data_IF_758163390387
#
_entry.id   IF_758163390387
#
_cell.length_a   1.000
_cell.length_b   1.000
_cell.length_c   1.000
_cell.angle_alpha   90.00
_cell.angle_beta   90.00
_cell.angle_gamma   90.00
#
_symmetry.space_group_name_H-M   'P 1'
#
loop_
_entity.id
_entity.type
_entity.pdbx_description
1 polymer ?
#
# COMPACT_ATOMS: atom_id res chain seq x y z
N UNK A 1 24.95 25.12 -17.99
CA UNK A 1 23.71 25.37 -18.56
C UNK A 1 23.31 25.64 -16.73
N UNK A 2 22.84 26.44 -16.08
CA UNK A 2 23.06 26.16 -14.98
C UNK A 2 21.24 26.57 -14.72
N UNK A 3 20.59 25.05 -14.27
CA UNK A 3 19.23 25.62 -13.36
C UNK A 3 19.23 25.49 -11.97
N UNK A 4 19.03 26.59 -11.47
CA UNK A 4 18.88 27.07 -10.45
C UNK A 4 17.45 26.63 -9.56
N UNK A 5 17.71 25.75 -8.91
CA UNK A 5 16.91 25.33 -7.81
C UNK A 5 16.23 26.72 -6.92
N UNK A 6 14.87 26.64 -7.42
CA UNK A 6 13.88 27.88 -6.58
C UNK A 6 13.43 26.69 -5.07
N UNK A 7 14.51 27.17 -4.19
CA UNK A 7 13.53 26.43 -2.76
C UNK A 7 12.87 27.53 -2.44
N UNK A 8 11.76 27.17 -2.27
CA UNK A 8 10.52 27.84 -2.00
C UNK A 8 10.16 27.36 -0.19
N UNK A 9 10.72 28.00 0.68
CA UNK A 9 10.75 28.03 1.91
C UNK A 9 9.61 28.28 2.66
N UNK A 10 8.55 27.73 2.40
CA UNK A 10 7.04 27.48 2.83
C UNK A 10 7.21 27.55 4.39
N UNK A 11 7.86 28.73 4.86
CA UNK A 11 7.16 28.70 6.46
C UNK A 11 5.53 28.90 6.64
N UNK A 12 5.76 27.54 7.10
CA UNK A 12 4.35 27.21 7.52
C UNK A 12 4.20 27.40 8.90
N UNK A 13 3.76 29.04 9.50
CA UNK A 13 3.69 29.04 10.86
C UNK A 13 2.98 28.10 11.73
N UNK A 14 3.93 27.26 12.86
CA UNK A 14 3.18 26.55 13.70
C UNK A 14 1.93 26.86 14.47
N UNK A 15 1.00 26.91 13.73
CA UNK A 15 -0.29 27.22 14.42
C UNK A 15 -0.29 26.13 15.99
N UNK A 16 -0.04 26.75 16.59
CA UNK A 16 -0.59 25.73 18.17
C UNK A 16 -1.24 25.93 18.33
N UNK A 17 -2.44 25.73 18.03
CA UNK A 17 -3.74 25.30 18.22
C UNK A 17 -4.52 24.06 18.17
N UNK A 18 -4.51 24.02 19.51
CA UNK A 18 -5.11 22.46 20.27
C UNK A 18 -6.51 22.77 20.70
N UNK A 19 -7.00 23.15 19.97
CA UNK A 19 -8.61 23.50 19.79
C UNK A 19 -9.28 22.45 18.82
N UNK A 20 -8.98 22.30 17.41
CA UNK A 20 -10.03 21.48 16.74
C UNK A 20 -10.41 20.07 16.98
N UNK A 21 -11.44 19.45 17.51
CA UNK A 21 -12.53 18.58 17.79
C UNK A 21 -11.77 17.06 17.01
N UNK A 22 -11.38 15.96 17.59
CA UNK A 22 -11.33 14.81 16.65
C UNK A 22 -12.07 14.78 15.89
N UNK A 23 -13.86 14.68 15.30
CA UNK A 23 -14.28 14.63 14.15
C UNK A 23 -13.89 15.99 13.18
N UNK A 24 -13.41 16.68 13.26
CA UNK A 24 -13.22 18.17 12.82
C UNK A 24 -11.55 17.92 11.71
N UNK A 25 -10.66 17.18 12.96
CA UNK A 25 -9.46 16.82 12.33
C UNK A 25 -10.02 15.70 11.38
N UNK A 26 -10.13 15.05 11.57
CA UNK A 26 -10.45 13.77 10.49
C UNK A 26 -11.12 14.20 9.67
N UNK A 27 -12.00 14.92 9.33
CA UNK A 27 -12.84 15.69 8.28
C UNK A 27 -11.75 16.72 7.40
N UNK A 28 -10.99 17.13 8.06
CA UNK A 28 -10.10 18.36 7.60
C UNK A 28 -9.00 17.53 6.77
N UNK A 29 -8.33 16.45 7.25
CA UNK A 29 -7.42 15.69 6.95
C UNK A 29 -8.09 14.90 5.59
N UNK A 30 -9.01 14.00 5.92
CA UNK A 30 -9.24 13.44 4.95
C UNK A 30 -9.93 13.85 3.18
N UNK A 31 -10.84 15.60 3.68
CA UNK A 31 -10.46 16.26 2.60
C UNK A 31 -9.01 16.71 1.94
N UNK A 32 -8.73 17.12 2.86
CA UNK A 32 -6.79 17.11 2.33
C UNK A 32 -6.48 16.04 1.57
N UNK A 33 -6.51 14.91 2.06
CA UNK A 33 -5.83 13.55 1.33
C UNK A 33 -6.88 13.50 -0.14
N UNK A 34 -8.03 13.66 -0.02
CA UNK A 34 -8.50 13.67 -1.59
C UNK A 34 -8.23 14.64 -2.89
N UNK A 35 -8.37 15.84 -2.19
CA UNK A 35 -7.50 17.01 -3.06
C UNK A 35 -6.29 16.55 -3.39
N UNK A 36 -5.75 16.07 -2.47
CA UNK A 36 -3.86 15.53 -2.68
C UNK A 36 -3.91 14.46 -3.78
N UNK A 37 -5.16 13.23 -3.49
CA UNK A 37 -5.12 12.53 -4.53
C UNK A 37 -5.73 13.05 -5.82
N UNK A 38 -6.90 14.03 -6.04
CA UNK A 38 -6.94 14.31 -7.13
C UNK A 38 -6.17 15.32 -8.23
N UNK A 39 -5.17 15.50 -7.10
CA UNK A 39 -4.17 15.89 -8.18
C UNK A 39 -2.81 15.36 -8.45
N UNK A 40 -2.51 14.29 -7.75
CA UNK A 40 -2.03 13.09 -8.31
C UNK A 40 -2.48 12.18 -9.37
N UNK A 41 -3.72 12.77 -9.68
CA UNK A 41 -4.61 11.99 -10.60
C UNK A 41 -4.42 12.86 -11.87
N UNK A 42 -4.76 13.42 -11.76
CA UNK A 42 -4.25 14.91 -12.76
C UNK A 42 -3.17 14.67 -13.46
N UNK A 43 -2.09 14.53 -12.54
CA UNK A 43 -0.41 14.45 -13.27
C UNK A 43 -0.23 12.91 -13.65
N UNK A 44 -0.79 12.18 -13.39
CA UNK A 44 -1.05 10.47 -13.71
C UNK A 44 -1.57 10.56 -15.07
N UNK A 45 -2.26 11.07 -15.31
CA UNK A 45 -3.25 11.30 -16.45
C UNK A 45 -2.39 11.45 -18.04
N UNK A 46 -2.20 12.38 -17.63
CA UNK A 46 -0.80 12.70 -18.56
C UNK A 46 0.09 12.15 -19.09
N UNK A 47 0.72 11.26 -17.69
CA UNK A 47 1.91 10.54 -17.79
C UNK A 47 1.39 9.27 -18.00
N UNK A 48 0.29 8.39 -18.36
CA UNK A 48 -0.36 7.07 -18.27
C UNK A 48 0.18 5.94 -18.73
N UNK A 49 0.71 6.39 -19.65
CA UNK A 49 1.93 5.77 -20.50
C UNK A 49 3.16 5.49 -19.96
N UNK A 50 3.59 6.01 -19.07
CA UNK A 50 5.44 6.11 -18.70
C UNK A 50 5.33 5.30 -17.00
N UNK A 51 3.76 5.36 -16.30
CA UNK A 51 3.62 4.66 -15.43
C UNK A 51 4.50 3.71 -15.01
N UNK A 52 5.34 3.46 -13.83
CA UNK A 52 5.72 1.58 -13.52
C UNK A 52 4.69 0.66 -13.01
N UNK A 53 5.12 -0.42 -13.12
CA UNK A 53 3.95 -0.99 -12.23
C UNK A 53 3.69 -0.72 -10.84
N UNK A 54 4.89 -0.36 -10.20
CA UNK A 54 4.61 0.21 -8.64
C UNK A 54 3.22 1.63 -8.67
N UNK A 55 3.68 2.79 -9.50
CA UNK A 55 2.61 3.55 -9.64
C UNK A 55 1.23 2.73 -10.05
N UNK A 56 1.14 2.04 -10.96
CA UNK A 56 -0.09 1.00 -11.42
C UNK A 56 -0.72 0.39 -9.72
N UNK A 57 0.10 -0.05 -9.28
CA UNK A 57 -0.32 -0.74 -8.41
C UNK A 57 -0.50 -0.27 -6.40
N UNK A 58 -0.18 1.21 -6.59
CA UNK A 58 -0.38 2.55 -5.91
C UNK A 58 -1.61 2.82 -6.04
N UNK A 59 -2.13 3.01 -7.48
CA UNK A 59 -3.53 3.56 -8.20
C UNK A 59 -4.24 2.08 -7.48
N UNK A 60 -4.31 1.27 -7.86
CA UNK A 60 -5.27 0.21 -7.63
C UNK A 60 -5.29 0.22 -5.81
N UNK A 61 -4.52 0.52 -5.08
CA UNK A 61 -4.68 0.29 -3.67
C UNK A 61 -5.10 1.65 -3.22
N UNK A 62 -4.89 2.75 -3.51
CA UNK A 62 -6.11 3.64 -3.69
C UNK A 62 -7.46 3.15 -4.23
N UNK A 63 -7.44 3.04 -5.53
CA UNK A 63 -9.13 2.80 -5.76
C UNK A 63 -9.43 2.00 -4.75
N UNK A 64 -9.03 0.66 -4.19
CA UNK A 64 -9.44 -0.15 -3.30
C UNK A 64 -10.32 0.39 -2.05
N UNK A 65 -8.79 1.56 -1.63
CA UNK A 65 -9.66 2.13 -0.25
C UNK A 65 -10.62 3.09 -0.66
N UNK A 66 -11.08 3.93 -1.45
CA UNK A 66 -12.52 4.50 -2.08
C UNK A 66 -13.42 4.03 -2.07
N UNK A 67 -13.07 2.48 -2.30
CA UNK A 67 -14.61 1.46 -2.45
C UNK A 67 -14.77 1.34 -0.86
N UNK A 68 -13.82 0.60 -0.38
CA UNK A 68 -14.23 0.56 1.12
C UNK A 68 -15.02 1.91 1.74
N UNK A 69 -14.40 2.70 1.40
CA UNK A 69 -14.92 4.16 2.41
C UNK A 69 -16.15 4.47 1.70
N UNK A 70 -16.62 4.41 0.29
CA UNK A 70 -17.88 4.56 -0.44
C UNK A 70 -18.45 3.33 0.41
N UNK A 71 -18.03 2.18 0.48
CA UNK A 71 -19.22 0.96 1.15
C UNK A 71 -19.48 1.18 2.61
N UNK A 72 -18.77 1.68 3.21
CA UNK A 72 -19.20 2.23 4.81
C UNK A 72 -20.04 3.77 4.94
N UNK A 73 -19.52 4.65 3.60
CA UNK A 73 -20.70 5.49 3.93
C UNK A 73 -21.70 5.31 3.12
N UNK A 74 -22.60 4.41 2.18
CA UNK A 74 -23.68 3.73 2.00
C UNK A 74 -24.02 2.72 2.65
N UNK A 75 -23.64 1.85 3.25
CA UNK A 75 -23.96 0.85 4.44
C UNK A 75 -24.63 1.11 5.75
N UNK A 76 -23.82 2.44 6.10
CA UNK A 76 -24.66 3.08 7.70
C UNK A 76 -25.95 3.90 7.40
N UNK A 77 -26.48 3.69 6.40
CA UNK A 77 -27.83 4.66 6.47
C UNK A 77 -29.28 3.77 6.29
N UNK A 78 -29.53 3.60 7.24
CA UNK A 78 -30.70 2.41 7.19
C UNK A 78 -31.98 2.89 6.95
N UNK A 79 -31.98 4.42 6.88
CA UNK A 79 -33.44 4.97 6.73
C UNK A 79 -33.89 6.26 5.67
N UNK A 80 -32.34 6.22 5.09
CA UNK A 80 -32.92 7.91 4.12
C UNK A 80 -31.29 7.68 2.96
N UNK A 81 -31.20 6.72 2.29
CA UNK A 81 -29.90 7.05 1.57
C UNK A 81 -30.12 8.23 0.60
N UNK A 82 -29.38 9.60 1.40
CA UNK A 82 -28.96 10.42 0.46
C UNK A 82 -27.45 10.52 0.52
N UNK A 83 -27.50 10.19 -0.87
CA UNK A 83 -26.09 10.34 -1.77
C UNK A 83 -25.79 11.87 -1.79
N UNK A 84 -24.85 11.76 -1.16
CA UNK A 84 -24.00 13.32 -0.72
C UNK A 84 -23.28 14.08 -1.96
N UNK A 85 -22.84 14.97 -1.99
CA UNK A 85 -21.37 15.40 -3.21
C UNK A 85 -20.31 14.42 -2.73
N UNK A 86 -20.42 14.52 -1.76
CA UNK A 86 -18.78 13.47 -1.13
C UNK A 86 -18.53 12.49 -1.59
N UNK A 87 -19.96 11.38 -1.65
CA UNK A 87 -20.05 10.18 -2.35
C UNK A 87 -19.90 10.10 -3.63
N UNK A 88 -20.31 11.23 -4.21
CA UNK A 88 -19.74 11.36 -5.74
C UNK A 88 -18.75 11.82 -5.87
N UNK A 89 -17.81 12.41 -5.36
CA UNK A 89 -16.26 12.63 -5.49
C UNK A 89 -15.85 11.43 -5.56
N UNK A 90 -15.67 10.67 -4.20
CA UNK A 90 -16.01 9.28 -3.73
C UNK A 90 -15.20 8.77 -5.02
N UNK A 91 -16.26 8.13 -5.57
CA UNK A 91 -16.54 7.28 -6.67
C UNK A 91 -16.30 8.09 -8.29
N UNK A 92 -15.80 9.20 -7.97
CA UNK A 92 -15.37 9.89 -9.27
C UNK A 92 -14.07 9.55 -9.43
N UNK A 93 -13.33 9.74 -8.60
CA UNK A 93 -11.52 9.14 -7.85
C UNK A 93 -11.64 8.00 -8.74
N UNK A 94 -12.42 7.34 -7.76
CA UNK A 94 -12.13 5.53 -7.78
C UNK A 94 -12.30 4.88 -9.90
N UNK A 95 -13.24 5.86 -9.79
CA UNK A 95 -13.55 5.55 -11.71
C UNK A 95 -12.14 6.15 -12.48
N UNK A 96 -11.80 7.32 -11.89
CA UNK A 96 -11.33 7.62 -12.81
C UNK A 96 -9.46 7.28 -12.35
N UNK A 97 -8.89 6.73 -11.40
CA UNK A 97 -8.02 5.90 -11.06
C UNK A 97 -8.01 4.29 -11.99
N UNK A 98 -8.98 3.79 -12.44
CA UNK A 98 -9.85 2.49 -12.46
C UNK A 98 -8.99 3.00 -14.51
N UNK A 99 -9.37 4.11 -14.98
CA UNK A 99 -9.22 4.49 -16.03
C UNK A 99 -7.64 4.67 -15.81
N UNK A 100 -6.92 5.39 -15.61
CA UNK A 100 -5.39 6.00 -15.41
C UNK A 100 -4.45 4.18 -15.30
N UNK A 101 -5.06 3.55 -14.33
CA UNK A 101 -4.43 2.09 -14.55
C UNK A 101 -4.60 1.27 -15.36
N UNK A 102 -6.28 1.07 -16.29
CA UNK A 102 -5.99 0.32 -17.14
C UNK A 102 -4.99 0.68 -18.28
N UNK A 103 -4.86 2.02 -18.37
CA UNK A 103 -4.53 2.78 -19.98
C UNK A 103 -3.15 2.26 -19.85
N UNK A 104 -2.53 2.55 -18.34
CA UNK A 104 -0.85 1.93 -17.98
C UNK A 104 -0.63 0.36 -17.84
N UNK A 105 -1.77 -0.17 -17.78
CA UNK A 105 -1.52 -1.58 -17.90
C UNK A 105 -0.95 -1.89 -19.50
N UNK A 106 -1.72 -1.53 -20.04
CA UNK A 106 -2.03 -1.85 -21.46
C UNK A 106 -0.38 -1.33 -22.20
N UNK A 107 -0.02 -0.05 -21.54
CA UNK A 107 1.37 0.75 -22.03
C UNK A 107 2.32 -0.83 -21.42
N UNK A 108 2.23 -0.91 -19.85
CA UNK A 108 3.37 -1.84 -19.39
C UNK A 108 3.04 -3.19 -20.55
N UNK A 109 2.13 -3.90 -20.42
CA UNK A 109 2.11 -5.39 -21.35
C UNK A 109 2.66 -5.13 -22.68
N UNK A 110 3.12 -3.91 -23.00
CA UNK A 110 3.76 -3.41 -24.48
C UNK A 110 5.57 -3.68 -24.15
N UNK A 111 5.45 -3.16 -22.79
CA UNK A 111 7.24 -2.12 -22.50
C UNK A 111 7.48 -2.96 -21.36
N UNK A 112 7.05 -3.94 -20.66
CA UNK A 112 7.69 -4.62 -19.98
C UNK A 112 6.97 -6.20 -18.74
N UNK A 113 6.19 -6.64 -20.41
CA UNK A 113 5.40 -7.73 -19.97
C UNK A 113 5.99 -9.30 -18.83
N UNK A 114 6.89 -8.98 -19.11
CA UNK A 114 7.52 -10.09 -18.25
C UNK A 114 7.51 -9.89 -16.98
N UNK A 115 7.93 -8.61 -16.72
CA UNK A 115 7.55 -7.69 -15.07
C UNK A 115 6.34 -7.95 -14.54
N UNK A 116 5.41 -7.71 -15.41
CA UNK A 116 3.94 -7.51 -15.22
C UNK A 116 3.66 -8.63 -15.08
N UNK A 117 3.49 -9.44 -15.86
CA UNK A 117 3.01 -10.80 -15.49
C UNK A 117 3.23 -11.44 -14.19
N UNK A 118 4.42 -10.73 -13.44
CA UNK A 118 4.75 -11.38 -11.83
C UNK A 118 3.53 -11.22 -10.47
N UNK A 119 2.71 -9.57 -11.12
CA UNK A 119 2.38 -8.91 -10.38
C UNK A 119 0.49 -8.73 -10.64
N UNK A 120 0.51 -9.50 -12.27
CA UNK A 120 -0.82 -9.06 -12.84
C UNK A 120 -1.87 -9.34 -11.83
N UNK A 121 -1.79 -10.48 -10.89
CA UNK A 121 -3.13 -10.76 -9.96
C UNK A 121 -3.25 -9.63 -9.08
N UNK A 122 -2.38 -8.63 -8.55
CA UNK A 122 -2.75 -7.19 -7.55
C UNK A 122 -2.69 -6.17 -8.62
N UNK A 123 -2.12 -6.00 -9.95
CA UNK A 123 -1.96 -4.97 -10.30
C UNK A 123 -3.18 -4.78 -11.60
N UNK A 124 -4.03 -5.95 -11.55
CA UNK A 124 -5.51 -6.06 -12.56
C UNK A 124 -6.37 -5.49 -11.64
N UNK A 125 -6.16 -5.27 -10.35
CA UNK A 125 -7.87 -4.96 -9.83
C UNK A 125 -7.81 -4.21 -8.08
N UNK A 126 -8.61 -3.39 -7.94
CA UNK A 126 -8.47 -2.75 -7.00
C UNK A 126 -8.08 -3.74 -5.43
N UNK A 127 -7.01 -2.79 -4.80
CA UNK A 127 -6.34 -3.90 -3.65
C UNK A 127 -7.30 -3.21 -2.78
N UNK A 128 -8.20 -3.84 -2.41
CA UNK A 128 -8.95 -4.19 -0.94
C UNK A 128 -8.45 -4.46 0.36
N UNK A 129 -8.17 -4.12 1.23
CA UNK A 129 -7.42 -4.13 3.03
C UNK A 129 -8.45 -4.03 3.82
N UNK A 130 -8.18 -5.24 5.18
CA UNK A 130 -9.53 -4.94 5.71
C UNK A 130 -8.02 -3.99 6.95
N UNK A 131 -8.26 -2.63 7.28
CA UNK A 131 -7.52 -1.87 8.43
C UNK A 131 -8.17 -2.08 9.51
N UNK A 132 -7.47 -2.80 10.62
CA UNK A 132 -8.03 -2.30 11.55
C UNK A 132 -6.97 -1.20 12.38
N UNK A 133 -7.89 0.23 12.58
CA UNK A 133 -6.70 1.59 12.67
C UNK A 133 -6.49 1.00 14.46
N UNK A 134 -5.12 0.56 14.76
CA UNK A 134 -4.78 0.22 16.09
C UNK A 134 -3.30 1.23 16.24
N UNK A 135 -3.00 1.62 17.70
CA UNK A 135 -2.24 2.09 18.22
C UNK A 135 -0.80 0.96 18.46
N UNK A 136 -0.35 2.36 17.94
CA UNK A 136 1.83 1.39 17.84
C UNK A 136 1.69 1.35 18.90
N UNK A 137 2.71 -0.12 19.44
CA UNK A 137 2.97 -0.72 20.62
C UNK A 137 4.44 -0.90 20.57
N UNK A 138 5.03 -0.14 21.22
CA UNK A 138 6.17 0.35 21.66
C UNK A 138 7.04 -1.17 22.02
N UNK A 139 6.45 -1.39 22.55
CA UNK A 139 6.90 -3.02 22.60
C UNK A 139 7.75 -3.91 22.10
N UNK A 140 7.41 -3.67 20.74
CA UNK A 140 7.41 -4.27 19.81
C UNK A 140 8.95 -3.47 18.98
N UNK A 141 9.22 -2.72 19.13
CA UNK A 141 10.45 -1.40 19.05
C UNK A 141 12.04 -2.38 18.73
N UNK A 142 12.14 -2.79 17.91
CA UNK A 142 13.58 -3.54 17.42
C UNK A 142 14.59 -2.37 18.30
N UNK A 143 15.38 -3.08 18.95
CA UNK A 143 16.86 -2.64 19.59
C UNK A 143 18.31 -3.02 18.95
N UNK A 144 18.89 -1.96 18.55
CA UNK A 144 19.98 -2.28 18.39
C UNK A 144 20.53 -1.78 16.25
N UNK A 145 21.62 -2.27 15.96
CA UNK A 145 21.51 -2.29 14.72
C UNK A 145 20.73 -2.80 13.52
N UNK A 146 19.89 -2.24 12.80
CA UNK A 146 19.32 -2.86 11.56
C UNK A 146 19.71 -2.63 11.07
N UNK A 147 19.63 -3.78 9.53
CA UNK A 147 19.81 -3.37 7.86
C UNK A 147 19.02 -3.10 7.01
N UNK A 148 19.26 -1.98 6.14
CA UNK A 148 18.20 -1.84 4.74
C UNK A 148 18.97 -2.69 3.93
N UNK A 149 20.12 -3.78 3.83
CA UNK A 149 20.41 -4.36 2.61
C UNK A 149 19.43 -5.12 1.85
N UNK A 150 19.07 -4.95 0.59
CA UNK A 150 17.87 -5.71 0.56
C UNK A 150 18.10 -5.57 -1.04
N UNK A 151 17.56 -7.27 -1.54
CA UNK A 151 17.86 -7.77 -3.26
C UNK A 151 16.55 -7.19 -3.56
N UNK A 152 16.09 -6.30 -4.39
CA UNK A 152 14.35 -5.74 -5.04
C UNK A 152 14.22 -7.20 -5.64
N UNK A 153 15.50 -7.99 -6.60
CA UNK A 153 15.04 -9.04 -7.49
C UNK A 153 14.49 -9.86 -6.70
N UNK A 154 15.19 -10.52 -5.71
CA UNK A 154 14.89 -11.60 -4.43
C UNK A 154 13.62 -11.57 -4.18
N UNK A 155 13.50 -10.01 -3.53
CA UNK A 155 11.77 -9.66 -3.47
C UNK A 155 10.50 -9.79 -4.10
N UNK A 156 11.16 -9.25 -5.35
CA UNK A 156 10.12 -9.79 -6.44
C UNK A 156 9.75 -11.04 -6.83
N UNK A 157 10.84 -12.17 -6.40
CA UNK A 157 10.78 -13.63 -6.80
C UNK A 157 9.86 -14.23 -5.62
N UNK A 158 10.07 -13.40 -4.38
CA UNK A 158 9.01 -14.16 -3.71
C UNK A 158 7.42 -13.39 -3.96
N UNK A 159 7.44 -12.31 -4.17
CA UNK A 159 6.00 -11.72 -4.44
C UNK A 159 5.24 -13.14 -5.98
N UNK A 160 6.42 -13.41 -6.87
CA UNK A 160 6.07 -14.04 -8.10
C UNK A 160 5.57 -15.24 -7.62
N UNK A 161 6.50 -15.82 -6.61
CA UNK A 161 6.14 -17.02 -6.13
C UNK A 161 4.75 -16.93 -5.01
N UNK A 162 4.41 -15.84 -4.02
CA UNK A 162 3.55 -16.07 -4.01
C UNK A 162 2.08 -15.68 -4.46
N UNK A 163 2.16 -14.94 -5.74
CA UNK A 163 1.19 -15.02 -6.65
C UNK A 163 0.71 -15.80 -7.51
N UNK A 164 2.05 -17.33 -7.31
CA UNK A 164 1.68 -17.93 -8.55
C UNK A 164 1.87 -17.40 -9.90
N UNK A 165 2.89 -16.76 -10.26
CA UNK A 165 3.13 -16.06 -11.41
C UNK A 165 3.29 -17.05 -12.36
N UNK A 166 2.91 -16.68 -13.56
CA UNK A 166 3.01 -18.05 -15.00
C UNK A 166 4.65 -17.88 -15.97
N UNK A 167 5.24 -16.46 -15.29
CA UNK A 167 6.94 -16.24 -15.27
C UNK A 167 7.96 -17.26 -14.85
N UNK A 168 7.55 -17.89 -14.01
CA UNK A 168 8.12 -19.30 -12.98
C UNK A 168 7.43 -20.65 -13.32
N UNK A 169 8.12 -21.34 -13.59
CA UNK A 169 7.20 -22.88 -14.06
C UNK A 169 6.81 -23.65 -12.85
N UNK A 170 6.34 -24.01 -12.77
CA UNK A 170 5.59 -24.32 -11.53
C UNK A 170 5.13 -23.81 -10.23
N UNK A 171 5.31 -22.54 -10.40
CA UNK A 171 4.72 -21.63 -8.96
C UNK A 171 3.13 -21.54 -9.00
N UNK A 172 2.74 -22.39 -8.03
CA UNK A 172 1.40 -22.49 -7.60
C UNK A 172 1.13 -21.59 -6.48
N UNK A 173 0.40 -20.09 -6.79
CA UNK A 173 -0.26 -19.64 -5.80
C UNK A 173 -0.52 -20.19 -4.06
N UNK A 174 0.40 -19.07 -3.40
CA UNK A 174 0.61 -19.67 -2.07
C UNK A 174 1.48 -20.96 -1.66
N UNK A 175 1.99 -21.83 -2.33
CA UNK A 175 2.89 -22.08 -2.12
C UNK A 175 4.55 -21.68 -1.90
N UNK A 176 5.02 -21.36 -0.41
CA UNK A 176 6.06 -20.09 -0.46
C UNK A 176 7.03 -21.30 -0.01
N UNK A 177 8.18 -21.04 -0.47
CA UNK A 177 10.01 -21.87 -0.39
C UNK A 177 10.38 -21.35 1.08
N UNK A 178 10.48 -21.87 1.50
CA UNK A 178 11.43 -21.51 2.75
C UNK A 178 12.74 -20.48 2.86
N UNK A 179 13.25 -19.96 1.44
CA UNK A 179 13.76 -19.40 1.35
C UNK A 179 13.18 -17.64 1.57
N UNK A 180 12.07 -17.60 0.18
CA UNK A 180 10.92 -16.76 0.48
C UNK A 180 10.75 -16.28 1.70
N UNK A 181 10.23 -17.40 2.61
CA UNK A 181 9.47 -17.44 4.05
C UNK A 181 10.66 -16.66 4.86
N UNK A 182 11.41 -16.83 4.80
CA UNK A 182 12.91 -16.84 5.55
C UNK A 182 13.38 -14.93 5.76
N UNK A 183 13.71 -14.68 4.19
CA UNK A 183 13.30 -13.03 3.30
C UNK A 183 12.28 -12.10 4.52
N UNK A 184 11.10 -13.00 4.05
CA UNK A 184 9.88 -11.91 4.54
C UNK A 184 9.65 -11.81 6.15
N UNK A 185 9.98 -13.06 6.22
CA UNK A 185 10.40 -12.81 8.41
C UNK A 185 11.12 -12.50 8.90
N UNK A 186 12.76 -11.95 7.95
CA UNK A 186 13.74 -11.57 8.72
C UNK A 186 13.68 -10.88 9.62
N UNK A 187 13.82 -10.65 11.05
CA UNK A 187 13.84 -9.77 11.96
C UNK A 187 15.32 -8.37 11.43
N UNK A 188 15.41 -7.41 12.71
CA UNK A 188 16.45 -6.54 12.95
C UNK A 188 16.58 -5.67 10.98
N UNK A 189 15.26 -5.68 9.73
CA UNK A 189 14.63 -5.21 9.27
C UNK A 189 15.27 -3.84 9.12
N UNK A 190 15.08 -2.60 8.45
CA UNK A 190 14.99 -1.28 8.80
C UNK A 190 14.22 -0.37 6.90
N UNK A 191 14.14 0.44 6.91
CA UNK A 191 13.66 1.43 5.64
C UNK A 191 12.43 0.69 4.72
N UNK A 192 13.22 0.72 3.23
CA UNK A 192 12.64 0.32 2.15
C UNK A 192 12.19 -1.43 2.49
N UNK A 193 13.46 -2.08 2.72
CA UNK A 193 13.34 -3.13 3.08
C UNK A 193 12.50 -3.96 4.03
N UNK A 194 12.11 -2.72 5.44
CA UNK A 194 11.17 -3.44 6.35
C UNK A 194 9.50 -3.21 5.57
N UNK A 195 8.94 -1.88 4.71
CA UNK A 195 7.55 -1.85 4.40
C UNK A 195 7.50 -3.04 3.14
N UNK A 196 8.76 -3.96 2.18
CA UNK A 196 8.46 -4.80 1.47
C UNK A 196 7.49 -5.78 2.30
N UNK A 197 8.63 -6.55 3.18
CA UNK A 197 8.06 -7.06 4.38
C UNK A 197 6.51 -7.09 4.62
N UNK A 198 5.94 -6.28 5.40
CA UNK A 198 4.93 -5.77 5.49
C UNK A 198 3.76 -6.18 3.96
N UNK A 199 4.56 -5.08 3.04
CA UNK A 199 3.80 -5.25 1.67
C UNK A 199 3.61 -6.67 0.82
N UNK A 200 4.58 -8.00 1.42
CA UNK A 200 4.48 -8.90 1.29
C UNK A 200 3.06 -9.75 1.87
N UNK A 201 3.32 -9.22 3.33
CA UNK A 201 2.55 -9.49 4.21
C UNK A 201 0.75 -9.07 3.92
N UNK A 202 0.50 -8.32 3.67
CA UNK A 202 -0.59 -7.38 3.13
C UNK A 202 -1.17 -8.49 2.13
N UNK A 203 -0.41 -8.39 0.76
CA UNK A 203 -0.61 -9.33 -0.37
C UNK A 203 -0.76 -10.76 -0.32
N UNK A 204 0.08 -11.24 0.63
CA UNK A 204 -1.11 -12.25 0.97
C UNK A 204 -1.77 -12.67 1.43
N UNK A 205 -2.50 -12.08 2.37
CA UNK A 205 -3.39 -11.42 3.38
C UNK A 205 -4.76 -11.33 2.60
N UNK A 206 -4.74 -10.44 1.27
CA UNK A 206 -5.75 -9.98 0.47
C UNK A 206 -5.88 -11.02 -0.31
N UNK A 207 -5.16 -11.85 -0.69
CA UNK A 207 -4.98 -13.23 -2.12
C UNK A 207 -5.75 -14.51 -1.25
N UNK A 208 -5.77 -14.55 0.14
CA UNK A 208 -6.36 -15.46 1.14
C UNK A 208 -5.30 -16.31 0.87
N UNK A 209 -3.67 -16.20 1.04
CA UNK A 209 -2.88 -16.95 1.60
C UNK A 209 -2.35 -17.23 2.76
N UNK A 210 -2.72 -16.63 3.43
CA UNK A 210 -2.34 -16.71 4.73
C UNK A 210 -3.74 -16.44 5.62
N UNK A 211 -4.40 -17.44 6.17
CA UNK A 211 -5.87 -17.15 7.02
C UNK A 211 -5.02 -17.28 8.25
N UNK A 212 -5.63 -15.92 9.23
CA UNK A 212 -5.71 -15.90 10.68
C UNK A 212 -5.28 -17.02 11.64
N UNK A 213 -6.51 -18.32 10.83
CA UNK A 213 -6.55 -19.59 11.38
C UNK A 213 -5.27 -20.45 11.27
N UNK A 214 -4.54 -20.96 10.14
CA UNK A 214 -4.40 -21.58 9.58
C UNK A 214 -2.90 -21.33 9.32
N UNK A 215 -2.17 -20.98 9.92
CA UNK A 215 -0.66 -21.43 9.90
C UNK A 215 0.04 -22.57 9.49
N UNK A 216 -0.37 -23.40 8.74
CA UNK A 216 -0.25 -24.96 8.03
C UNK A 216 1.49 -24.70 8.00
N UNK A 217 2.06 -25.29 9.02
CA UNK A 217 3.42 -25.71 8.67
C UNK A 217 4.77 -25.14 8.56
N UNK A 218 4.72 -23.65 8.25
CA UNK A 218 5.81 -22.55 8.13
C UNK A 218 5.51 -21.75 9.65
N UNK A 219 6.30 -22.35 10.08
CA UNK A 219 6.88 -21.37 11.17
C UNK A 219 6.15 -20.31 12.62
N UNK A 220 5.68 -20.78 13.53
CA UNK A 220 5.54 -20.77 14.66
C UNK A 220 5.09 -19.14 15.44
N UNK A 221 5.69 -18.05 13.98
CA UNK A 221 5.26 -17.02 14.09
C UNK A 221 3.79 -16.39 14.26
N UNK A 222 2.59 -15.83 14.84
CA UNK A 222 2.18 -15.62 15.24
C UNK A 222 2.31 -14.27 13.82
N UNK A 223 1.16 -14.72 12.73
CA UNK A 223 1.14 -13.57 11.78
C UNK A 223 0.85 -12.02 12.26
N UNK A 224 0.00 -11.71 13.67
CA UNK A 224 -0.32 -10.93 14.56
C UNK A 224 0.91 -10.22 15.07
N UNK A 225 1.76 -10.73 15.29
CA UNK A 225 2.97 -10.20 16.08
C UNK A 225 4.01 -10.05 14.47
N UNK A 226 3.85 -10.35 13.48
CA UNK A 226 4.86 -10.28 12.51
C UNK A 226 4.28 -8.77 12.37
N UNK A 227 3.13 -8.61 11.97
CA UNK A 227 2.51 -7.31 11.56
C UNK A 227 2.56 -6.32 12.63
N UNK A 228 2.29 -6.49 13.69
CA UNK A 228 2.68 -5.44 15.00
C UNK A 228 3.94 -4.94 15.13
N UNK A 229 4.98 -6.09 14.64
CA UNK A 229 6.49 -5.65 14.75
C UNK A 229 6.67 -4.75 13.43
N UNK A 230 6.54 -5.19 12.66
CA UNK A 230 6.50 -4.22 11.10
C UNK A 230 6.07 -3.04 11.26
N UNK A 231 5.05 -3.10 11.58
CA UNK A 231 3.98 -1.51 11.63
C UNK A 231 4.69 -0.57 12.75
N UNK A 232 5.35 -1.17 14.01
CA UNK A 232 6.11 -0.52 15.00
C UNK A 232 7.18 -0.05 14.78
N UNK A 233 7.80 -1.02 13.75
CA UNK A 233 8.93 -0.46 13.25
C UNK A 233 9.35 0.47 12.11
N UNK A 234 8.43 0.13 11.57
CA UNK A 234 7.84 1.38 10.06
C UNK A 234 7.97 2.92 10.68
N UNK A 235 6.75 3.13 11.73
CA UNK A 235 6.34 3.89 12.52
C UNK A 235 7.90 4.18 13.06
N UNK A 236 8.74 3.76 13.67
CA UNK A 236 10.00 4.12 14.54
C UNK A 236 10.95 4.81 13.62
N UNK A 237 11.35 4.11 12.10
CA UNK A 237 11.99 4.61 10.90
C UNK A 237 11.67 5.73 10.77
N UNK A 238 9.87 6.15 10.33
CA UNK A 238 9.51 7.31 10.44
C UNK A 238 9.96 8.60 11.37
N UNK A 239 9.52 8.41 12.52
CA UNK A 239 10.35 9.44 13.84
C UNK A 239 11.60 9.31 14.04
N UNK A 240 12.75 9.01 13.34
CA UNK A 240 14.01 8.90 13.26
C UNK A 240 14.61 9.76 11.87
N UNK A 241 13.60 9.95 11.01
CA UNK A 241 14.18 10.76 10.00
C UNK A 241 15.45 10.04 9.68
N UNK A 242 15.22 8.70 9.34
CA UNK A 242 16.72 8.20 8.69
C UNK A 242 16.74 7.89 6.98
#
# INVERSE_FOLDING_TARGET
MNIRLLIFSIFIPIVTSSTLSSPELNIKYGGLALNALERLLNFFESDAKDLNLDGVYGLRIAQGQLNSLNEILTSSSHENQRFTDKNHYIQSLSIEIERIANRSLIALAKTASSYLQRFLLVASKPFQADYDVRKIKKKFFEKGSRTAKFDEDESDGCFAELLGSTDRPNATKCLITQPCWSMMTTSMTKDYRLTHQLLWFLVAKSIGCIDNRAASNVSNKNLKYLEDQYCSNIYLDAQLNI
#
